data_IF_425534494274
#
_entry.id   IF_425534494274
#
_cell.length_a   1.000
_cell.length_b   1.000
_cell.length_c   1.000
_cell.angle_alpha   90.00
_cell.angle_beta   90.00
_cell.angle_gamma   90.00
#
_symmetry.space_group_name_H-M   'P 1'
#
loop_
_entity.id
_entity.type
_entity.pdbx_description
1 polymer ?
#
# COMPACT_ATOMS: atom_id res chain seq x y z
N UNK A 1 0.63 5.65 17.43
CA UNK A 1 0.79 4.30 16.76
C UNK A 1 1.41 4.40 15.21
N UNK A 2 1.69 5.81 14.48
CA UNK A 2 2.24 6.26 12.85
C UNK A 2 2.93 7.65 13.50
N UNK A 3 3.95 7.82 13.15
CA UNK A 3 5.23 9.11 13.20
C UNK A 3 4.87 9.39 11.93
N UNK A 4 4.80 10.73 11.65
CA UNK A 4 5.29 11.22 10.48
C UNK A 4 6.55 10.66 9.33
N UNK A 5 7.02 10.30 10.53
CA UNK A 5 8.95 9.70 10.01
C UNK A 5 8.95 9.03 9.28
N UNK A 6 7.60 7.58 10.08
CA UNK A 6 7.69 6.29 9.31
C UNK A 6 6.91 5.99 8.15
N UNK A 7 6.02 7.47 7.70
CA UNK A 7 5.88 7.09 6.06
C UNK A 7 6.53 7.91 5.41
N UNK A 8 7.16 8.77 5.88
CA UNK A 8 8.38 9.37 5.10
C UNK A 8 9.56 7.96 4.71
N UNK A 9 9.87 7.07 5.42
CA UNK A 9 10.87 5.99 5.23
C UNK A 9 9.99 5.16 4.17
N UNK A 10 8.68 4.80 4.41
CA UNK A 10 8.01 3.76 3.41
C UNK A 10 8.13 4.19 2.24
N UNK A 11 7.93 6.06 1.77
CA UNK A 11 7.77 6.29 0.86
C UNK A 11 9.20 6.31 0.18
N UNK A 12 10.27 6.60 0.53
CA UNK A 12 11.77 6.69 0.50
C UNK A 12 12.09 5.33 -0.34
N UNK A 13 11.77 4.35 0.17
CA UNK A 13 11.89 2.89 -0.36
C UNK A 13 11.14 2.80 -1.94
N UNK A 14 10.09 3.53 -1.90
CA UNK A 14 10.17 3.64 -3.31
C UNK A 14 10.31 4.44 -4.76
N UNK A 15 11.00 5.18 -4.01
CA UNK A 15 11.24 6.09 -4.81
C UNK A 15 12.39 6.42 -5.96
N UNK A 16 12.81 5.15 -5.97
CA UNK A 16 13.76 5.21 -7.00
C UNK A 16 12.98 4.21 -8.29
N UNK A 17 12.24 3.47 -7.96
CA UNK A 17 11.04 3.00 -8.98
C UNK A 17 10.19 4.14 -9.54
N UNK A 18 9.25 4.98 -8.77
CA UNK A 18 8.86 6.20 -9.41
C UNK A 18 9.84 6.83 -10.52
N UNK A 19 11.20 7.28 -10.03
CA UNK A 19 12.09 8.06 -11.07
C UNK A 19 12.78 6.89 -11.90
N UNK A 20 11.90 5.85 -12.45
CA UNK A 20 12.68 5.05 -13.13
C UNK A 20 12.11 5.08 -14.41
N UNK A 21 12.24 3.69 -15.45
CA UNK A 21 11.43 3.49 -16.59
C UNK A 21 10.53 2.78 -16.34
N UNK A 22 10.89 2.29 -14.88
CA UNK A 22 9.81 0.65 -14.69
C UNK A 22 8.65 1.66 -14.45
N UNK A 23 8.10 2.64 -13.50
CA UNK A 23 7.58 3.71 -13.13
C UNK A 23 5.99 3.83 -14.45
N UNK A 24 5.97 3.65 -15.32
CA UNK A 24 4.97 3.47 -16.36
C UNK A 24 4.22 2.39 -16.36
N UNK A 25 5.19 1.49 -16.67
CA UNK A 25 4.58 0.05 -16.77
C UNK A 25 3.69 -0.51 -15.30
N UNK A 26 4.44 -0.03 -13.93
CA UNK A 26 3.85 -0.05 -12.94
C UNK A 26 2.40 0.47 -13.01
N UNK A 27 2.08 1.67 -13.61
CA UNK A 27 1.25 2.51 -13.71
C UNK A 27 0.35 1.46 -14.32
N UNK A 28 0.59 1.27 -15.40
CA UNK A 28 -0.33 0.61 -16.59
C UNK A 28 -0.87 -0.92 -15.68
N UNK A 29 -0.08 -1.07 -14.91
CA UNK A 29 -0.44 -2.50 -14.16
C UNK A 29 -1.79 -2.40 -13.37
N UNK A 30 -1.58 -1.04 -12.78
CA UNK A 30 -2.51 -0.86 -11.31
C UNK A 30 -3.70 -0.44 -11.99
N UNK A 31 -4.66 -0.72 -11.66
CA UNK A 31 -6.15 -0.18 -12.27
C UNK A 31 -6.32 0.98 -11.66
N UNK A 32 -5.42 1.54 -10.56
CA UNK A 32 -6.00 2.70 -9.49
C UNK A 32 -5.33 3.97 -10.88
N UNK A 33 -4.07 3.35 -11.55
CA UNK A 33 -3.12 4.03 -12.22
C UNK A 33 -2.80 5.43 -11.48
N UNK A 34 -2.41 5.26 -10.22
CA UNK A 34 -1.44 5.91 -9.64
C UNK A 34 -0.54 5.10 -8.34
N UNK A 35 0.38 5.64 -7.94
CA UNK A 35 0.70 5.35 -6.71
C UNK A 35 0.29 5.68 -5.28
N UNK A 36 0.25 4.44 -4.56
CA UNK A 36 -0.34 4.44 -3.52
C UNK A 36 0.31 5.33 -2.49
N UNK A 37 -0.05 6.35 -1.47
CA UNK A 37 -0.25 6.83 -0.41
C UNK A 37 -0.02 5.94 0.96
N UNK A 38 1.16 6.61 1.44
CA UNK A 38 1.10 5.49 3.07
C UNK A 38 0.02 5.81 4.03
N UNK A 39 -0.51 6.51 3.90
CA UNK A 39 -2.17 6.83 4.49
C UNK A 39 -3.25 6.15 4.65
N UNK A 40 -2.88 5.22 3.23
CA UNK A 40 -4.00 4.80 2.25
C UNK A 40 -4.18 2.94 3.11
N UNK A 41 -2.94 3.09 3.86
CA UNK A 41 -2.75 1.79 4.60
C UNK A 41 -3.14 1.36 6.25
N UNK A 42 -3.13 2.54 6.51
CA UNK A 42 -4.00 2.93 7.80
C UNK A 42 -5.55 2.22 8.29
N UNK A 43 -6.61 2.53 7.23
CA UNK A 43 -7.76 1.88 7.23
C UNK A 43 -7.64 0.40 7.21
N UNK A 44 -6.68 -0.18 6.50
CA UNK A 44 -6.23 -1.95 6.54
C UNK A 44 -5.91 -1.98 7.75
N UNK A 45 -4.89 -0.90 8.15
CA UNK A 45 -3.99 -1.76 9.84
C UNK A 45 -4.97 -1.28 11.02
N UNK A 46 -5.91 -0.40 11.07
CA UNK A 46 -6.73 -0.06 11.72
C UNK A 46 -7.96 -1.12 12.09
N UNK A 47 -8.32 -2.07 10.87
CA UNK A 47 -9.35 -2.97 10.74
C UNK A 47 -8.87 -4.05 11.30
N UNK A 48 -7.74 -4.72 10.62
CA UNK A 48 -7.20 -5.82 10.85
C UNK A 48 -6.78 -5.72 12.53
N UNK A 49 -6.59 -4.77 13.36
CA UNK A 49 -6.19 -4.30 14.87
C UNK A 49 -7.14 -4.38 15.67
N UNK A 50 -8.52 -4.21 14.58
CA UNK A 50 -9.85 -4.22 15.69
C UNK A 50 -10.46 -5.54 16.10
N UNK A 51 -11.64 -5.35 16.46
CA UNK A 51 -12.64 -6.47 16.57
C UNK A 51 -13.01 -6.60 15.79
N UNK A 52 -13.27 -5.46 14.57
CA UNK A 52 -14.19 -6.21 13.38
C UNK A 52 -13.38 -7.26 12.73
N UNK A 53 -12.19 -7.74 13.28
CA UNK A 53 -11.12 -8.63 12.64
C UNK A 53 -11.10 -9.83 13.48
N UNK A 54 -11.79 -9.94 14.64
CA UNK A 54 -11.54 -11.19 15.73
C UNK A 54 -11.64 -12.54 14.71
N UNK A 55 -12.49 -12.72 13.89
CA UNK A 55 -12.41 -14.50 13.09
C UNK A 55 -11.81 -14.53 11.98
N UNK A 56 -10.51 -13.24 11.52
CA UNK A 56 -9.76 -13.01 10.50
C UNK A 56 -8.53 -14.00 10.86
N UNK A 57 -8.24 -14.73 10.72
CA UNK A 57 -6.63 -15.49 10.72
C UNK A 57 -6.23 -16.09 9.33
N UNK A 58 -5.06 -15.92 9.04
CA UNK A 58 -4.07 -16.30 8.14
C UNK A 58 -4.33 -16.11 6.54
N UNK A 59 -5.22 -14.27 6.94
CA UNK A 59 -5.62 -13.72 5.62
C UNK A 59 -3.88 -12.80 5.26
N UNK A 60 -3.84 -12.52 4.09
CA UNK A 60 -3.44 -11.62 3.71
C UNK A 60 -4.53 -10.48 2.88
N UNK A 61 -4.06 -9.26 3.52
CA UNK A 61 -5.44 -8.20 2.89
C UNK A 61 -4.64 -7.38 1.46
N UNK A 62 -4.64 -7.30 0.39
CA UNK A 62 -3.85 -6.61 -0.62
C UNK A 62 -4.53 -5.38 -0.48
N UNK A 63 -3.73 -4.04 -0.17
CA UNK A 63 -3.27 -2.78 -0.42
C UNK A 63 -2.71 -2.24 -1.41
N UNK A 64 -3.36 -2.45 -3.07
CA UNK A 64 -2.16 -2.49 -3.92
C UNK A 64 -2.66 -1.74 -4.64
N UNK A 65 -4.20 -0.92 -5.00
CA UNK A 65 -4.65 -0.07 -6.03
C UNK A 65 -5.18 -1.40 -7.11
N UNK A 66 -4.96 -2.62 -6.76
CA UNK A 66 -5.67 -3.58 -7.94
C UNK A 66 -4.00 -4.17 -8.62
N UNK A 67 -3.18 -3.86 -8.25
CA UNK A 67 -1.85 -4.46 -9.30
C UNK A 67 -1.69 -5.77 -8.75
N UNK A 68 -2.12 -6.40 -8.15
CA UNK A 68 -1.59 -7.83 -8.20
C UNK A 68 -2.83 -8.95 -8.73
N UNK A 69 -4.10 -8.21 -9.34
CA UNK A 69 -5.24 -9.15 -10.16
C UNK A 69 -5.05 -8.33 -11.54
N UNK A 70 -3.93 -8.12 -12.07
CA UNK A 70 -3.76 -7.94 -13.21
C UNK A 70 -2.39 -8.11 -13.74
#
# INVERSE_FOLDING_TARGET
>A
IVSSTAYAECFAMTAQARNSPMNDAILARTPANRWGQPEELVGAAVFLASRAADFITGVTLPVDGGYSIR
#
